data_IF_518881272678
#
_entry.id   IF_518881272678
#
_cell.length_a   1.000
_cell.length_b   1.000
_cell.length_c   1.000
_cell.angle_alpha   90.00
_cell.angle_beta   90.00
_cell.angle_gamma   90.00
#
_symmetry.space_group_name_H-M   'P 1'
#
loop_
_entity.id
_entity.type
_entity.pdbx_description
1 polymer ?
#
# COMPACT_ATOMS: atom_id res chain seq x y z
N UNK A 1 0.59 -37.38 18.78
CA UNK A 1 -0.27 -37.95 17.52
C UNK A 1 -0.01 -36.79 16.68
N UNK A 2 0.27 -36.79 15.17
CA UNK A 2 0.97 -35.90 14.54
C UNK A 2 -0.42 -35.52 14.03
N UNK A 3 -0.31 -33.57 14.27
CA UNK A 3 -1.31 -33.14 13.37
C UNK A 3 -1.19 -33.63 11.79
N UNK A 4 -2.42 -33.63 11.01
CA UNK A 4 -2.78 -33.59 9.70
C UNK A 4 -2.32 -32.01 9.37
N UNK A 5 -0.84 -32.46 8.20
CA UNK A 5 -1.24 -31.70 7.39
C UNK A 5 -2.37 -30.91 6.67
N UNK A 6 -2.91 -29.84 6.62
CA UNK A 6 -3.55 -28.74 5.94
C UNK A 6 -4.09 -29.44 4.53
N UNK A 7 -4.90 -30.05 3.91
CA UNK A 7 -4.77 -30.60 2.61
C UNK A 7 -5.16 -29.18 1.61
N UNK A 8 -3.94 -28.31 1.09
CA UNK A 8 -3.46 -27.59 0.57
C UNK A 8 -5.30 -27.56 -0.51
N UNK A 9 -5.75 -25.71 -0.36
CA UNK A 9 -7.07 -25.95 -1.36
C UNK A 9 -6.52 -26.06 -3.24
N UNK A 10 -6.52 -27.14 -3.65
CA UNK A 10 -6.46 -27.54 -4.97
C UNK A 10 -7.62 -26.26 -5.79
N UNK A 11 -7.06 -25.69 -6.31
CA UNK A 11 -7.83 -24.90 -7.21
C UNK A 11 -7.75 -25.22 -8.49
N UNK A 12 -8.97 -26.05 -8.69
CA UNK A 12 -9.39 -26.67 -10.21
C UNK A 12 -8.51 -26.09 -11.15
N UNK A 13 -7.38 -26.68 -11.73
CA UNK A 13 -6.74 -26.64 -13.31
C UNK A 13 -7.62 -26.22 -13.95
N UNK A 14 -7.87 -24.95 -14.65
CA UNK A 14 -8.56 -24.48 -15.83
C UNK A 14 -9.70 -23.62 -16.05
N UNK A 15 -9.60 -23.20 -14.87
CA UNK A 15 -10.94 -21.93 -14.90
C UNK A 15 -9.97 -20.24 -14.60
N UNK A 16 -9.49 -19.94 -15.20
CA UNK A 16 -8.38 -18.20 -15.44
C UNK A 16 -10.42 -17.65 -14.89
N UNK A 17 -10.60 -16.95 -13.86
CA UNK A 17 -11.70 -15.80 -13.20
C UNK A 17 -11.54 -14.87 -14.41
N UNK A 18 -11.15 -14.63 -15.24
CA UNK A 18 -11.53 -13.90 -16.48
C UNK A 18 -12.40 -13.77 -17.28
N UNK A 19 -13.27 -14.70 -17.57
CA UNK A 19 -13.93 -15.30 -18.41
C UNK A 19 -15.50 -14.66 -18.60
N UNK A 20 -15.54 -13.77 -17.17
CA UNK A 20 -17.82 -13.06 -17.16
C UNK A 20 -17.67 -11.42 -16.59
N UNK A 21 -16.39 -10.88 -17.00
CA UNK A 21 -16.36 -8.95 -17.26
C UNK A 21 -16.37 -8.54 -18.06
N UNK A 22 -17.79 -8.57 -18.94
CA UNK A 22 -17.91 -8.24 -20.36
C UNK A 22 -17.40 -6.82 -20.60
N UNK A 23 -17.59 -5.53 -19.48
CA UNK A 23 -17.04 -4.39 -19.59
C UNK A 23 -15.58 -3.50 -19.97
N UNK A 24 -14.37 -4.70 -19.36
CA UNK A 24 -13.79 -4.28 -19.28
C UNK A 24 -12.36 -3.77 -20.39
N UNK A 25 -11.96 -3.20 -20.99
CA UNK A 25 -11.06 -2.72 -22.11
C UNK A 25 -9.87 -2.73 -21.69
N UNK A 26 -8.84 -3.58 -21.63
CA UNK A 26 -7.07 -3.28 -21.95
C UNK A 26 -7.00 -1.98 -22.28
N UNK A 27 -6.44 -1.02 -21.27
CA UNK A 27 -6.04 0.17 -21.93
C UNK A 27 -4.50 -0.15 -22.28
N UNK A 28 -3.93 -0.29 -23.74
CA UNK A 28 -2.54 -0.27 -23.62
C UNK A 28 -1.78 0.85 -23.46
N UNK A 29 -0.98 0.32 -22.17
CA UNK A 29 -0.33 1.47 -21.80
C UNK A 29 0.90 1.48 -22.69
N UNK A 30 0.41 2.59 -23.75
CA UNK A 30 1.73 2.82 -25.14
C UNK A 30 2.50 3.33 -24.80
N UNK A 31 2.68 4.27 -23.88
CA UNK A 31 3.65 5.16 -23.48
C UNK A 31 4.75 4.75 -22.80
N UNK A 32 4.61 3.66 -21.72
CA UNK A 32 5.33 3.49 -21.18
C UNK A 32 5.86 4.03 -19.26
N UNK A 33 4.67 4.51 -19.46
CA UNK A 33 5.07 5.91 -18.61
C UNK A 33 4.02 5.62 -17.25
N UNK A 34 4.27 5.98 -16.33
CA UNK A 34 3.60 6.11 -14.64
C UNK A 34 3.78 7.25 -14.19
N UNK A 35 3.05 7.61 -13.55
CA UNK A 35 2.59 9.01 -12.45
C UNK A 35 2.31 8.39 -11.29
N UNK A 36 2.96 9.06 -10.17
CA UNK A 36 2.97 8.67 -8.65
C UNK A 36 3.01 9.94 -8.00
N UNK A 37 1.90 10.08 -7.25
CA UNK A 37 1.69 11.31 -6.31
C UNK A 37 1.67 10.19 -4.92
N UNK A 38 2.75 10.96 -4.29
CA UNK A 38 3.74 10.36 -2.57
C UNK A 38 4.63 10.35 -3.13
N UNK A 39 5.77 10.36 -2.31
CA UNK A 39 6.98 10.01 -2.58
C UNK A 39 7.63 8.99 -1.42
N UNK A 40 6.65 8.68 -0.55
CA UNK A 40 7.48 7.88 0.72
C UNK A 40 8.17 6.68 0.14
N UNK A 41 8.84 6.14 1.59
CA UNK A 41 9.53 4.85 1.16
C UNK A 41 9.43 4.36 0.19
N UNK A 42 8.39 3.36 0.28
CA UNK A 42 7.76 2.57 -0.62
C UNK A 42 7.46 3.01 -1.67
N UNK A 43 6.67 4.39 -2.15
CA UNK A 43 6.98 5.01 -3.69
C UNK A 43 7.80 5.31 -4.12
N UNK A 44 9.00 5.98 -3.67
CA UNK A 44 11.07 5.82 -3.70
C UNK A 44 11.11 4.50 -3.91
N UNK A 45 10.96 3.55 -3.59
CA UNK A 45 11.37 2.03 -3.94
C UNK A 45 10.31 1.68 -4.85
N UNK A 46 9.09 1.52 -4.90
CA UNK A 46 8.07 1.31 -6.14
C UNK A 46 8.55 2.47 -7.40
N UNK A 47 8.76 3.92 -7.63
CA UNK A 47 9.35 4.19 -8.52
C UNK A 47 10.63 3.63 -9.45
N UNK A 48 11.52 3.24 -8.94
CA UNK A 48 13.10 2.73 -9.01
C UNK A 48 12.42 1.40 -9.68
N UNK A 49 11.41 0.46 -8.87
CA UNK A 49 11.76 -0.45 -9.51
C UNK A 49 10.91 -0.84 -10.96
N UNK A 50 9.65 0.07 -11.50
CA UNK A 50 9.01 0.63 -12.09
C UNK A 50 10.24 0.88 -13.08
N UNK A 51 11.34 2.05 -13.41
CA UNK A 51 12.20 2.29 -13.78
C UNK A 51 13.28 1.54 -14.15
N UNK A 52 13.19 0.44 -13.35
CA UNK A 52 14.16 -0.93 -13.49
C UNK A 52 13.48 -1.99 -14.57
N UNK A 53 11.80 -2.18 -14.80
CA UNK A 53 11.61 -2.55 -15.58
C UNK A 53 11.26 -2.06 -16.96
N UNK A 54 11.86 -0.86 -17.01
CA UNK A 54 11.99 0.21 -18.57
C UNK A 54 11.33 0.82 -18.77
N UNK A 55 10.56 1.21 -17.67
CA UNK A 55 8.93 2.36 -17.90
C UNK A 55 9.95 3.54 -17.04
N UNK A 56 9.14 4.91 -18.17
CA UNK A 56 9.57 6.20 -16.91
C UNK A 56 8.52 6.44 -16.14
N UNK A 57 8.87 7.06 -15.22
CA UNK A 57 8.11 7.61 -13.49
C UNK A 57 8.20 8.62 -13.46
N UNK A 58 7.03 9.38 -13.42
CA UNK A 58 7.05 10.71 -12.88
C UNK A 58 6.44 10.48 -11.62
N UNK A 59 7.17 11.46 -10.39
CA UNK A 59 6.76 11.34 -9.21
C UNK A 59 6.68 12.88 -8.73
N UNK A 60 5.74 12.95 -8.26
CA UNK A 60 5.24 14.21 -7.25
C UNK A 60 5.11 13.92 -5.45
N UNK A 61 5.76 14.79 -4.80
CA UNK A 61 5.00 14.77 -3.28
C UNK A 61 4.80 16.08 -2.90
N UNK A 62 3.89 16.51 -1.94
CA UNK A 62 3.53 17.58 -1.30
C UNK A 62 5.13 18.54 -0.23
N UNK A 63 5.62 17.38 0.16
CA UNK A 63 6.74 17.49 0.40
C UNK A 63 8.62 17.67 -0.46
N UNK A 64 9.03 18.53 -0.75
CA UNK A 64 10.22 18.67 -1.88
C UNK A 64 11.19 18.01 -1.36
N UNK A 65 11.27 17.92 -0.32
CA UNK A 65 12.74 17.65 0.40
C UNK A 65 12.23 16.22 0.41
N UNK A 66 11.68 15.18 0.42
CA UNK A 66 11.01 13.50 0.03
C UNK A 66 11.73 13.28 -1.09
N UNK A 67 10.93 14.39 -2.07
CA UNK A 67 11.17 14.11 -3.78
C UNK A 67 12.83 14.32 -4.09
N UNK A 68 13.36 15.31 -3.29
CA UNK A 68 15.13 15.46 -3.60
C UNK A 68 15.93 14.34 -2.69
N UNK A 69 15.23 13.56 -1.81
CA UNK A 69 15.77 12.49 -1.01
C UNK A 69 16.05 11.12 -2.51
N UNK A 70 14.86 11.34 -2.80
CA UNK A 70 14.46 10.21 -3.91
C UNK A 70 15.21 10.63 -5.08
N UNK A 71 15.51 11.36 -5.80
CA UNK A 71 16.40 12.41 -6.77
C UNK A 71 17.70 11.87 -6.66
N UNK A 72 18.43 12.12 -5.47
CA UNK A 72 19.46 11.77 -5.13
C UNK A 72 19.77 10.43 -5.02
N UNK A 73 18.99 9.51 -4.61
CA UNK A 73 18.96 7.70 -4.88
C UNK A 73 19.20 7.16 -6.43
N UNK A 74 17.85 7.77 -7.03
CA UNK A 74 18.07 7.85 -8.64
C UNK A 74 19.35 8.24 -9.00
N UNK A 75 19.35 9.33 -9.42
CA UNK A 75 21.18 9.74 -9.77
C UNK A 75 22.48 9.15 -8.92
N UNK A 76 22.16 8.18 -8.28
CA UNK A 76 23.11 7.13 -7.98
C UNK A 76 23.13 6.07 -8.43
N UNK A 77 21.95 5.75 -9.32
CA UNK A 77 21.87 4.25 -9.68
C UNK A 77 21.68 4.90 -11.54
N UNK A 78 22.78 4.55 -11.94
CA UNK A 78 23.02 4.27 -13.14
C UNK A 78 22.14 3.91 -14.11
N UNK A 79 20.92 2.74 -14.13
CA UNK A 79 20.16 2.43 -14.75
C UNK A 79 18.93 2.58 -14.97
N UNK A 80 18.44 3.42 -14.01
CA UNK A 80 17.55 4.70 -13.79
C UNK A 80 16.91 5.90 -13.74
N UNK A 81 18.87 6.03 -13.77
CA UNK A 81 18.35 8.17 -13.62
C UNK A 81 18.09 8.92 -14.58
N UNK A 82 17.96 8.22 -16.04
CA UNK A 82 17.18 8.85 -16.99
C UNK A 82 15.75 8.43 -16.94
N UNK A 83 15.07 7.70 -16.24
CA UNK A 83 13.65 7.26 -16.31
C UNK A 83 12.66 7.57 -15.35
N UNK A 84 13.55 8.50 -14.68
CA UNK A 84 12.80 8.85 -13.21
C UNK A 84 12.90 10.33 -12.60
N UNK A 85 11.61 11.21 -12.95
CA UNK A 85 11.23 12.67 -12.78
C UNK A 85 11.07 12.89 -11.94
N UNK A 86 11.66 13.88 -10.70
CA UNK A 86 10.78 14.20 -9.41
C UNK A 86 10.50 15.77 -10.05
N UNK A 87 8.89 15.81 -9.69
CA UNK A 87 8.56 17.33 -9.75
C UNK A 87 8.45 17.93 -8.33
N UNK A 88 8.39 19.60 -8.37
CA UNK A 88 8.60 19.95 -6.60
C UNK A 88 7.31 20.66 -7.03
N UNK A 89 6.82 21.47 -7.70
CA UNK A 89 5.60 22.00 -7.59
C UNK A 89 4.41 20.60 -8.69
N UNK A 90 3.37 21.43 -7.86
CA UNK A 90 1.96 20.49 -8.77
C UNK A 90 1.69 20.61 -9.80
N UNK A 91 1.72 22.35 -10.13
CA UNK A 91 1.28 22.66 -11.92
C UNK A 91 2.01 21.98 -12.31
N UNK A 92 3.68 22.12 -12.77
CA UNK A 92 4.84 21.23 -13.27
C UNK A 92 3.87 19.57 -13.22
N UNK A 93 3.48 19.18 -12.48
CA UNK A 93 3.43 17.72 -12.10
C UNK A 93 2.54 17.50 -13.59
N UNK A 94 1.16 18.55 -13.41
CA UNK A 94 -0.14 18.76 -13.89
C UNK A 94 0.23 19.10 -15.12
N UNK A 95 1.01 19.54 -15.80
CA UNK A 95 1.62 20.36 -16.99
C UNK A 95 2.37 18.60 -17.97
N UNK A 96 2.99 18.29 -17.02
CA UNK A 96 3.57 17.03 -17.50
C UNK A 96 2.78 15.88 -17.94
N UNK A 97 1.74 15.95 -17.44
CA UNK A 97 0.18 15.23 -17.67
C UNK A 97 -0.05 15.30 -19.06
N UNK A 98 -0.26 16.44 -19.58
CA UNK A 98 -1.36 16.79 -20.50
C UNK A 98 -0.87 16.66 -21.62
N UNK A 99 0.69 16.58 -21.88
CA UNK A 99 1.19 16.55 -23.14
C UNK A 99 0.74 15.04 -23.89
N UNK A 100 0.11 14.17 -23.00
CA UNK A 100 0.35 12.65 -23.80
C UNK A 100 -1.19 12.93 -24.28
N UNK A 101 -1.23 11.75 -25.76
CA UNK A 101 -2.32 11.83 -26.34
C UNK A 101 -2.88 10.43 -25.54
N UNK A 102 -2.39 9.51 -25.23
CA UNK A 102 -2.60 8.20 -24.41
C UNK A 102 -3.18 8.63 -23.12
N UNK A 103 -3.80 7.28 -22.47
CA UNK A 103 -4.59 7.13 -21.12
C UNK A 103 -3.71 6.92 -19.98
N UNK A 104 -3.53 7.73 -19.23
CA UNK A 104 -2.57 8.02 -17.69
C UNK A 104 -3.00 6.80 -17.09
N UNK A 105 -1.52 6.64 -16.09
CA UNK A 105 -2.21 5.84 -15.28
C UNK A 105 -1.65 6.00 -14.07
N UNK A 106 -1.92 7.17 -13.23
CA UNK A 106 -1.64 7.73 -12.12
C UNK A 106 -1.82 6.85 -10.47
N UNK A 107 -0.57 6.65 -9.94
CA UNK A 107 -0.76 6.05 -8.69
C UNK A 107 -0.55 7.04 -7.56
N UNK A 108 -1.54 6.95 -6.69
CA UNK A 108 -1.68 7.91 -5.88
C UNK A 108 -1.54 6.67 -4.19
N UNK A 109 -0.40 7.29 -3.52
CA UNK A 109 0.30 6.98 -2.58
C UNK A 109 0.19 7.57 -1.66
N UNK A 110 -0.88 8.28 -1.28
CA UNK A 110 -0.81 9.00 0.45
C UNK A 110 -1.78 8.98 1.47
N UNK A 111 -1.33 9.17 2.67
CA UNK A 111 -1.99 8.96 3.97
C UNK A 111 -3.42 9.30 3.88
N UNK A 112 -3.71 8.12 4.21
CA UNK A 112 -5.47 7.81 4.43
C UNK A 112 -6.41 9.10 4.68
N UNK A 113 -7.75 8.77 4.18
CA UNK A 113 -8.53 10.07 5.09
C UNK A 113 -8.74 11.73 3.60
N UNK A 114 -8.72 12.19 4.22
CA UNK A 114 -8.77 14.21 3.71
C UNK A 114 -7.35 14.32 2.41
N UNK A 115 -5.96 13.19 2.71
CA UNK A 115 -5.35 13.98 1.63
C UNK A 115 -5.42 13.04 0.00
N UNK A 116 -6.17 12.34 0.16
CA UNK A 116 -6.35 11.29 -0.94
C UNK A 116 -7.58 12.80 -1.50
N UNK A 117 -8.74 12.73 -0.95
CA UNK A 117 -9.66 13.48 -1.49
C UNK A 117 -9.34 14.80 -2.09
N UNK A 118 -8.46 15.50 -1.14
CA UNK A 118 -7.88 16.60 -1.74
C UNK A 118 -7.33 16.45 -3.25
N UNK A 119 -6.20 15.66 -2.90
CA UNK A 119 -5.36 15.36 -4.61
C UNK A 119 -6.25 14.90 -5.92
N UNK A 120 -7.36 14.11 -5.27
CA UNK A 120 -7.95 13.63 -6.44
C UNK A 120 -9.15 14.82 -6.70
N UNK A 121 -9.45 15.79 -5.92
CA UNK A 121 -10.22 16.93 -6.29
C UNK A 121 -9.28 17.70 -7.36
N UNK A 122 -7.87 17.63 -7.43
CA UNK A 122 -7.22 18.63 -8.25
C UNK A 122 -6.50 17.70 -9.49
N UNK A 123 -6.30 16.75 -9.18
CA UNK A 123 -6.23 15.66 -10.28
C UNK A 123 -7.73 16.01 -11.40
N UNK A 124 -8.43 16.23 -10.73
CA UNK A 124 -9.78 16.20 -11.23
C UNK A 124 -9.44 17.44 -12.62
N UNK A 125 -8.29 18.38 -12.57
CA UNK A 125 -9.40 19.56 -13.48
C UNK A 125 -8.06 19.28 -14.51
N UNK A 126 -7.19 17.66 -15.02
CA UNK A 126 -6.72 17.60 -15.59
C UNK A 126 -6.28 16.04 -16.69
N UNK A 127 -7.83 15.78 -15.48
CA UNK A 127 -8.13 13.99 -15.81
C UNK A 127 -9.22 14.13 -17.37
N UNK A 128 -8.20 12.90 -18.05
CA UNK A 128 -9.28 13.22 -19.68
C UNK A 128 -10.39 11.66 -19.23
N UNK A 129 -10.87 11.63 -20.26
CA UNK A 129 -11.46 10.07 -20.38
C UNK A 129 -10.84 8.84 -20.94
N UNK A 130 -10.81 7.81 -19.79
CA UNK A 130 -9.84 6.75 -20.22
C UNK A 130 -8.74 6.86 -19.61
N UNK A 131 -8.55 8.15 -18.60
CA UNK A 131 -7.76 7.84 -17.35
C UNK A 131 -7.82 6.98 -16.17
N UNK A 132 -6.60 6.47 -15.65
CA UNK A 132 -6.81 5.06 -14.75
C UNK A 132 -5.86 5.98 -13.30
N UNK A 133 -6.71 5.72 -12.33
CA UNK A 133 -6.05 5.97 -11.19
C UNK A 133 -5.93 4.80 -10.19
N UNK A 134 -4.90 4.75 -10.13
CA UNK A 134 -4.56 3.16 -8.64
C UNK A 134 -4.08 4.13 -7.80
N UNK A 135 -5.09 3.45 -6.07
CA UNK A 135 -5.03 4.17 -4.67
C UNK A 135 -4.34 2.96 -4.44
N UNK A 136 -3.00 3.06 -4.40
CA UNK A 136 -2.26 2.46 -3.56
C UNK A 136 -1.94 2.62 -1.95
N UNK A 137 -2.62 3.61 -1.69
CA UNK A 137 -3.14 3.71 -0.14
C UNK A 137 -3.29 2.78 0.76
N UNK A 138 -2.99 3.04 1.92
CA UNK A 138 -3.66 2.28 3.08
C UNK A 138 -5.05 2.80 3.46
N UNK A 139 -6.10 2.18 2.91
CA UNK A 139 -7.33 3.20 2.66
C UNK A 139 -8.65 2.38 3.13
N UNK A 140 -9.41 3.02 4.32
CA UNK A 140 -10.41 2.32 4.54
C UNK A 140 -10.94 1.87 2.94
N UNK A 141 -11.92 0.98 2.66
CA UNK A 141 -12.47 0.63 1.72
C UNK A 141 -13.97 1.50 1.13
N UNK A 142 -14.54 1.53 2.42
CA UNK A 142 -15.94 2.53 2.00
C UNK A 142 -15.33 3.69 1.78
N UNK A 143 -14.03 4.27 1.89
CA UNK A 143 -13.86 6.00 1.37
C UNK A 143 -13.37 5.48 -0.29
N UNK A 144 -12.28 4.06 -0.41
CA UNK A 144 -12.45 4.15 -2.01
C UNK A 144 -13.88 3.78 -2.76
N UNK A 145 -14.82 3.06 -2.15
CA UNK A 145 -16.02 3.05 -2.96
C UNK A 145 -16.64 4.53 -3.31
N UNK A 146 -16.91 5.12 -2.07
CA UNK A 146 -17.16 6.57 -2.31
C UNK A 146 -16.54 7.74 -2.83
N UNK A 147 -15.10 7.45 -3.38
CA UNK A 147 -14.60 8.26 -4.38
C UNK A 147 -14.68 7.91 -5.98
N UNK A 148 -14.71 6.31 -5.79
CA UNK A 148 -15.34 5.82 -7.15
C UNK A 148 -16.13 5.90 -7.66
N UNK A 149 -17.39 6.05 -6.71
CA UNK A 149 -18.63 6.24 -6.65
C UNK A 149 -19.09 8.08 -7.50
N UNK A 150 -17.94 8.45 -6.71
CA UNK A 150 -17.92 10.26 -6.97
C UNK A 150 -17.44 10.10 -8.81
N UNK A 151 -15.83 9.82 -8.67
CA UNK A 151 -15.25 9.66 -10.00
C UNK A 151 -16.59 9.74 -10.93
N UNK A 152 -17.32 8.12 -11.26
CA UNK A 152 -18.17 7.61 -12.30
C UNK A 152 -19.07 8.67 -12.42
N UNK A 153 -20.02 9.49 -11.31
CA UNK A 153 -21.11 9.88 -11.62
C UNK A 153 -20.16 11.51 -12.31
N UNK A 154 -19.34 12.26 -11.84
CA UNK A 154 -18.81 12.98 -12.48
C UNK A 154 -18.33 13.37 -13.94
N UNK A 155 -17.26 12.69 -14.23
CA UNK A 155 -16.48 12.55 -14.86
C UNK A 155 -16.36 11.00 -16.03
N UNK A 156 -17.57 10.35 -16.21
CA UNK A 156 -17.35 9.00 -16.74
C UNK A 156 -15.97 8.34 -17.08
N UNK A 157 -14.96 8.65 -16.02
CA UNK A 157 -14.01 7.93 -15.55
C UNK A 157 -13.93 7.24 -14.91
N UNK A 158 -13.46 5.63 -14.94
CA UNK A 158 -13.50 4.75 -14.51
C UNK A 158 -12.47 4.91 -13.49
N UNK A 159 -12.29 5.46 -12.31
CA UNK A 159 -11.94 5.16 -11.08
C UNK A 159 -12.02 3.54 -10.87
N UNK A 160 -10.62 2.90 -11.41
CA UNK A 160 -10.55 1.49 -11.18
C UNK A 160 -10.08 1.29 -9.44
N UNK A 161 -10.35 1.05 -8.53
CA UNK A 161 -9.79 0.16 -7.40
C UNK A 161 -9.40 -0.96 -8.63
N UNK A 162 -8.05 -1.50 -8.84
CA UNK A 162 -7.75 -2.48 -9.83
C UNK A 162 -8.20 -3.43 -11.02
N UNK A 163 -7.85 -3.03 -12.00
CA UNK A 163 -6.91 -4.27 -12.17
C UNK A 163 -7.31 -4.53 -13.54
N UNK A 164 -8.14 -4.63 -14.58
CA UNK A 164 -7.89 -5.16 -15.67
C UNK A 164 -7.11 -4.61 -16.77
N UNK A 165 -6.93 -3.39 -16.98
CA UNK A 165 -6.11 -2.83 -17.53
C UNK A 165 -4.59 -3.04 -17.53
N UNK A 166 -4.23 -2.81 -16.45
CA UNK A 166 -3.39 -2.38 -15.74
C UNK A 166 -2.53 -3.87 -15.40
N UNK A 167 -2.81 -4.89 -15.11
CA UNK A 167 -2.59 -6.37 -14.90
C UNK A 167 -1.26 -6.77 -15.89
N UNK A 168 -1.50 -6.66 -16.79
CA UNK A 168 0.18 -7.06 -17.33
C UNK A 168 1.45 -6.73 -17.14
N UNK A 169 1.36 -5.52 -16.66
CA UNK A 169 1.88 -4.24 -15.89
C UNK A 169 2.37 -4.96 -14.68
N UNK A 170 1.07 -5.06 -13.65
CA UNK A 170 1.60 -5.30 -12.76
C UNK A 170 2.35 -6.96 -12.21
N UNK A 171 1.36 -7.52 -13.05
CA UNK A 171 2.45 -9.14 -13.47
C UNK A 171 3.40 -9.30 -13.55
N UNK A 172 3.88 -8.02 -14.25
CA UNK A 172 5.42 -8.41 -14.79
C UNK A 172 6.59 -7.74 -13.69
N UNK A 173 6.02 -6.76 -12.69
CA UNK A 173 6.76 -6.42 -11.71
C UNK A 173 6.53 -6.75 -10.51
N UNK A 174 5.49 -7.54 -9.61
CA UNK A 174 5.14 -8.45 -8.87
C UNK A 174 5.48 -9.52 -8.73
N UNK A 175 6.55 -9.51 -7.35
CA UNK A 175 7.09 -11.04 -6.90
C UNK A 175 6.51 -11.83 -7.18
N UNK A 176 7.40 -13.27 -7.44
CA UNK A 176 6.94 -14.33 -7.96
C UNK A 176 6.85 -15.26 -6.74
N UNK A 177 5.20 -16.17 -6.43
CA UNK A 177 5.62 -17.08 -5.61
C UNK A 177 6.75 -18.33 -6.24
N UNK A 178 6.32 -19.80 -5.24
CA UNK A 178 7.11 -20.51 -5.61
C UNK A 178 6.88 -21.48 -6.30
N UNK A 179 5.71 -21.37 -6.91
CA UNK A 179 5.15 -22.10 -8.20
C UNK A 179 5.37 -20.86 -9.50
N UNK A 180 6.13 -19.69 -9.38
CA UNK A 180 6.38 -19.01 -10.31
C UNK A 180 5.52 -18.10 -10.83
N UNK A 181 3.77 -18.26 -10.82
CA UNK A 181 3.34 -17.50 -10.34
C UNK A 181 3.17 -15.83 -9.72
N UNK A 182 3.08 -14.73 -10.75
CA UNK A 182 2.80 -13.64 -10.27
C UNK A 182 2.02 -13.51 -8.95
N UNK A 183 2.48 -13.00 -8.00
CA UNK A 183 1.68 -12.25 -6.37
C UNK A 183 0.80 -11.11 -6.56
N UNK A 184 -0.01 -11.12 -7.86
CA UNK A 184 -0.86 -10.10 -7.95
C UNK A 184 -2.20 -10.59 -9.03
N UNK A 185 -3.43 -10.71 -8.38
CA UNK A 185 -4.83 -10.47 -9.18
C UNK A 185 -5.68 -9.72 -9.31
N UNK A 186 -6.94 -10.00 -9.87
CA UNK A 186 -8.17 -8.84 -9.38
C UNK A 186 -8.54 -9.57 -8.52
N UNK A 187 -9.12 -8.40 -7.42
CA UNK A 187 -9.34 -9.47 -6.45
C UNK A 187 -11.06 -9.81 -6.16
N UNK A 188 -11.35 -8.79 -6.79
CA UNK A 188 -13.23 -8.66 -7.31
C UNK A 188 -13.11 -6.74 -7.73
N UNK A 189 -14.61 -6.67 -7.69
CA UNK A 189 -15.06 -5.34 -8.38
C UNK A 189 -14.96 -4.48 -6.97
N UNK A 190 -15.58 -2.81 -6.70
CA UNK A 190 -15.56 -1.95 -6.30
C UNK A 190 -14.33 -1.93 -5.08
N UNK A 191 -14.08 -1.97 -3.93
CA UNK A 191 -12.96 -1.40 -2.92
C UNK A 191 -12.22 -2.78 -2.76
N UNK A 192 -12.69 -3.75 -3.04
CA UNK A 192 -12.25 -5.63 -2.49
C UNK A 192 -10.77 -5.45 -2.28
N UNK A 193 -9.59 -4.61 -3.11
CA UNK A 193 -8.55 -4.87 -2.93
C UNK A 193 -8.26 -4.36 -1.69
N UNK A 194 -8.47 -3.02 -1.46
CA UNK A 194 -8.30 -2.34 -0.06
C UNK A 194 -8.86 -2.88 1.26
N UNK A 195 -10.41 -3.86 0.95
CA UNK A 195 -10.81 -4.76 1.74
C UNK A 195 -9.78 -6.55 2.36
N UNK A 196 -9.04 -6.35 0.89
CA UNK A 196 -8.47 -7.74 1.19
C UNK A 196 -6.92 -7.08 2.03
N UNK A 197 -6.34 -5.68 1.46
CA UNK A 197 -4.99 -5.43 1.98
C UNK A 197 -5.59 -5.06 3.71
N UNK A 198 -6.55 -4.39 3.92
CA UNK A 198 -7.04 -4.03 5.68
C UNK A 198 -6.70 -5.37 6.53
N UNK A 199 -7.48 -6.71 5.50
CA UNK A 199 -7.55 -7.99 6.36
C UNK A 199 -5.96 -8.58 6.62
N UNK A 200 -5.54 -8.48 5.35
CA UNK A 200 -3.79 -8.73 5.60
C UNK A 200 -3.43 -8.22 6.64
N UNK A 201 -3.35 -6.53 6.73
CA UNK A 201 -2.35 -6.28 8.09
C UNK A 201 -3.11 -6.77 9.15
N UNK A 202 -4.53 -6.62 9.47
CA UNK A 202 -5.22 -7.90 10.12
C UNK A 202 -4.07 -8.61 10.92
N UNK A 203 -4.16 -10.22 9.89
CA UNK A 203 -3.30 -11.04 10.13
C UNK A 203 -2.62 -10.98 10.43
N UNK A 204 -1.45 -10.09 9.89
CA UNK A 204 0.22 -9.61 10.31
C UNK A 204 -0.26 -9.07 11.77
N UNK A 205 -0.55 -8.85 12.17
CA UNK A 205 -0.28 -8.15 13.65
C UNK A 205 -0.83 -9.35 14.53
N UNK A 206 -1.70 -10.04 14.13
CA UNK A 206 -2.71 -11.28 14.94
C UNK A 206 -1.18 -12.33 14.72
N UNK A 207 -0.54 -12.50 13.55
CA UNK A 207 0.67 -13.63 13.71
C UNK A 207 1.76 -13.02 14.23
N UNK A 208 2.26 -11.59 13.89
CA UNK A 208 3.14 -11.38 14.80
C UNK A 208 3.33 -11.36 16.63
N UNK A 209 1.75 -11.55 16.91
CA UNK A 209 1.52 -11.27 18.66
C UNK A 209 1.33 -12.88 19.22
N UNK A 210 1.41 -13.52 18.04
CA UNK A 210 1.63 -15.16 18.19
C UNK A 210 2.91 -15.86 17.83
N UNK A 211 3.53 -15.18 16.89
CA UNK A 211 4.61 -16.23 16.25
C UNK A 211 6.22 -15.77 17.10
N UNK A 212 7.14 -16.38 16.96
CA UNK A 212 8.61 -16.62 17.80
C UNK A 212 9.70 -15.61 17.42
N UNK A 213 8.80 -14.85 16.24
CA UNK A 213 9.31 -13.73 15.31
C UNK A 213 9.99 -12.80 16.72
N UNK A 214 8.90 -12.51 17.45
CA UNK A 214 9.01 -11.28 18.31
C UNK A 214 10.31 -11.90 19.12
N UNK A 215 10.32 -13.04 19.50
CA UNK A 215 11.10 -13.92 20.48
C UNK A 215 12.75 -13.67 19.70
N UNK A 216 13.14 -13.73 18.42
CA UNK A 216 14.44 -13.30 17.68
C UNK A 216 14.70 -11.78 17.83
N UNK A 217 13.69 -11.45 17.54
CA UNK A 217 14.08 -9.59 17.34
C UNK A 217 14.08 -9.41 18.97
N UNK A 218 13.69 -9.95 19.80
CA UNK A 218 13.61 -9.52 21.12
C UNK A 218 15.29 -9.98 21.98
N UNK A 219 15.31 -11.28 21.12
CA UNK A 219 16.69 -11.82 21.22
C UNK A 219 17.69 -10.90 20.88
N UNK A 220 18.04 -10.06 19.81
CA UNK A 220 18.28 -9.33 19.41
C UNK A 220 18.71 -8.00 19.96
N UNK A 221 17.34 -7.59 19.97
CA UNK A 221 17.53 -6.14 21.04
C UNK A 221 17.98 -6.22 22.51
N UNK A 222 17.72 -7.34 22.55
CA UNK A 222 18.67 -8.16 24.47
C UNK A 222 19.68 -8.51 24.61
N UNK A 223 20.36 -8.28 23.29
CA UNK A 223 22.00 -9.03 22.84
C UNK A 223 22.64 -8.22 22.22
N UNK A 224 21.94 -6.98 21.65
CA UNK A 224 22.72 -5.67 20.97
C UNK A 224 23.67 -4.53 22.01
N UNK A 225 24.53 -4.24 22.16
CA UNK A 225 25.22 -3.23 22.51
C UNK A 225 25.62 -1.96 21.81
N UNK A 226 24.75 -0.83 21.09
CA UNK A 226 24.72 0.21 20.22
C UNK A 226 25.99 0.92 20.76
N UNK A 227 26.48 0.81 21.95
CA UNK A 227 27.74 1.88 21.84
C UNK A 227 28.83 1.41 23.21
N UNK A 228 30.13 1.69 23.08
CA UNK A 228 30.74 0.96 23.94
C UNK A 228 30.68 1.56 25.69
N UNK A 229 29.41 2.21 25.83
CA UNK A 229 29.00 2.19 27.44
C UNK A 229 28.08 1.17 28.03
N UNK A 230 28.09 -0.08 27.23
CA UNK A 230 27.96 -1.38 27.90
C UNK A 230 26.13 -1.16 28.18
N UNK A 231 25.86 -0.38 28.15
CA UNK A 231 23.63 -0.72 28.38
C UNK A 231 23.71 -1.73 26.91
N UNK A 232 22.26 -2.43 27.11
CA UNK A 232 21.70 -3.21 26.34
C UNK A 232 20.73 -2.33 25.16
N UNK A 233 20.53 -2.50 24.22
CA UNK A 233 19.60 -1.65 23.22
C UNK A 233 18.44 -1.68 24.02
N UNK A 234 18.13 -2.80 24.75
CA UNK A 234 16.61 -3.14 25.46
C UNK A 234 16.15 -1.68 26.50
N UNK A 235 17.32 -1.30 27.28
CA UNK A 235 16.77 -0.17 27.96
C UNK A 235 16.46 1.06 27.85
N UNK A 236 17.11 1.48 26.22
CA UNK A 236 16.95 2.84 25.25
C UNK A 236 15.66 2.52 24.70
N UNK A 237 14.96 1.21 24.34
CA UNK A 237 13.47 0.95 23.63
C UNK A 237 12.58 1.38 24.62
N UNK A 238 11.72 1.87 24.53
CA UNK A 238 10.58 2.21 25.35
C UNK A 238 8.91 1.36 24.72
N UNK A 239 8.99 0.53 25.60
CA UNK A 239 7.48 -0.25 24.94
C UNK A 239 6.27 0.42 25.10
N UNK A 240 6.03 1.48 24.07
CA UNK A 240 5.50 2.10 23.90
C UNK A 240 4.91 1.91 22.28
N UNK A 241 4.28 1.66 21.50
CA UNK A 241 3.61 1.68 20.14
C UNK A 241 2.56 3.30 20.78
N UNK A 242 2.41 4.09 19.96
CA UNK A 242 1.42 5.24 19.94
C UNK A 242 0.13 5.40 18.45
N UNK A 243 0.66 4.42 17.85
CA UNK A 243 0.05 4.20 16.23
C UNK A 243 -1.03 4.03 16.56
N UNK A 244 -1.28 2.69 17.25
CA UNK A 244 -2.58 1.99 17.29
C UNK A 244 -3.55 2.82 18.17
N UNK A 245 -3.04 3.95 18.97
CA UNK A 245 -4.11 4.49 20.04
C UNK A 245 -4.17 5.96 19.27
N UNK A 246 -3.46 6.78 18.50
CA UNK A 246 -3.75 8.06 18.10
C UNK A 246 -4.48 7.95 16.62
N UNK A 247 -4.18 6.82 16.05
CA UNK A 247 -5.26 6.35 14.86
C UNK A 247 -4.33 6.64 13.30
N UNK A 248 -2.87 7.28 13.74
CA UNK A 248 -2.39 7.25 12.97
C UNK A 248 -1.53 5.91 11.94
N UNK A 249 -2.01 4.65 12.62
CA UNK A 249 -1.90 3.60 11.13
C UNK A 249 -3.27 2.86 12.19
N UNK A 250 -4.53 2.77 10.91
CA UNK A 250 -5.75 2.83 11.59
C UNK A 250 -6.42 1.04 11.05
N UNK A 251 -5.58 0.70 9.94
CA UNK A 251 -5.94 -0.33 9.24
C UNK A 251 -6.28 -1.81 10.02
N UNK A 252 -5.84 -1.98 11.31
CA UNK A 252 -5.97 -3.25 12.08
C UNK A 252 -7.24 -2.80 13.06
N UNK A 253 -7.71 -1.80 13.22
CA UNK A 253 -8.74 -1.21 14.05
C UNK A 253 -10.30 -1.71 13.14
N UNK A 254 -9.91 -0.81 12.09
CA UNK A 254 -10.74 -1.21 10.77
C UNK A 254 -11.22 -3.08 10.44
N UNK A 255 -10.26 -3.75 10.76
CA UNK A 255 -10.24 -5.18 10.93
C UNK A 255 -10.87 -5.41 12.17
N UNK A 256 -10.52 -5.02 12.79
CA UNK A 256 -11.22 -5.54 14.56
C UNK A 256 -13.06 -5.06 14.18
N UNK A 257 -12.70 -3.66 13.53
CA UNK A 257 -14.39 -2.70 13.77
C UNK A 257 -15.48 -3.41 13.18
N UNK A 258 -14.94 -4.01 11.33
CA UNK A 258 -15.58 -4.90 10.80
C UNK A 258 -15.88 -6.18 10.60
N UNK A 259 -14.99 -7.32 11.69
CA UNK A 259 -15.35 -8.22 12.07
C UNK A 259 -16.64 -8.15 13.27
N UNK A 260 -16.62 -7.27 13.93
CA UNK A 260 -17.77 -7.20 15.14
C UNK A 260 -18.91 -6.76 13.98
N UNK A 261 -18.97 -5.84 13.26
CA UNK A 261 -20.22 -5.19 12.62
C UNK A 261 -20.57 -6.51 11.61
N UNK A 262 -19.76 -7.04 11.69
CA UNK A 262 -20.62 -8.38 9.92
C UNK A 262 -20.73 -9.84 11.42
N UNK A 263 -20.70 -9.55 12.62
CA UNK A 263 -20.41 -10.67 13.43
C UNK A 263 -19.77 -11.95 13.03
N UNK A 264 -18.15 -11.84 12.75
CA UNK A 264 -17.26 -12.76 12.14
C UNK A 264 -16.08 -12.50 13.45
N UNK A 265 -16.15 -13.50 14.43
CA UNK A 265 -15.12 -13.57 15.49
C UNK A 265 -14.00 -13.97 15.20
N UNK A 266 -13.08 -12.63 15.68
CA UNK A 266 -11.75 -12.52 14.83
C UNK A 266 -10.74 -12.79 16.50
N UNK A 267 -10.81 -13.25 17.49
CA UNK A 267 -10.05 -12.73 18.91
C UNK A 267 -9.00 -12.67 18.45
N UNK A 268 -8.23 -13.23 17.71
CA UNK A 268 -6.33 -13.57 17.67
C UNK A 268 -6.27 -11.61 17.42
N UNK A 269 -6.99 -11.39 16.26
CA UNK A 269 -6.73 -9.83 15.42
C UNK A 269 -6.70 -8.76 16.16
N UNK A 270 -8.43 -9.00 17.20
CA UNK A 270 -8.96 -8.31 17.82
C UNK A 270 -7.81 -8.11 19.30
N UNK A 271 -7.26 -9.08 20.12
CA UNK A 271 -6.64 -9.30 21.14
C UNK A 271 -5.10 -8.51 21.03
N UNK A 272 -4.49 -8.87 19.32
CA UNK A 272 -3.26 -8.21 18.56
C UNK A 272 -3.17 -6.69 18.73
N UNK A 273 -4.67 -6.35 18.16
CA UNK A 273 -4.96 -5.24 18.56
C UNK A 273 -4.90 -3.70 19.88
N UNK A 274 -4.92 -4.63 20.73
CA UNK A 274 -5.36 -3.94 22.05
C UNK A 274 -4.00 -3.82 23.18
N UNK A 275 -3.54 -5.23 22.76
CA UNK A 275 -1.57 -4.99 23.25
C UNK A 275 -1.17 -3.68 23.21
N UNK A 276 -0.92 -3.28 21.41
CA UNK A 276 -0.38 -1.04 21.49
C UNK A 276 -0.92 -1.00 22.12
N UNK A 277 -2.08 -0.17 21.88
CA UNK A 277 -2.75 0.18 22.79
C UNK A 277 -2.87 0.64 24.48
N UNK A 278 -2.82 -0.69 24.99
CA UNK A 278 -2.33 -0.77 26.40
C UNK A 278 -0.70 -0.40 26.74
N UNK A 279 -0.32 -0.87 25.73
CA UNK A 279 1.22 -0.12 25.67
C UNK A 279 1.72 1.76 25.34
N UNK A 280 0.79 2.04 24.72
CA UNK A 280 0.82 3.70 24.40
C UNK A 280 0.27 4.62 25.95
N UNK A 281 -0.17 3.79 26.47
CA UNK A 281 -0.39 4.39 27.78
C UNK A 281 0.42 3.76 28.83
N UNK A 282 1.68 4.47 28.66
CA UNK A 282 3.21 4.02 29.38
C UNK A 282 2.80 4.82 31.14
N UNK A 283 2.92 5.83 31.35
CA UNK A 283 2.65 7.02 31.99
C UNK A 283 1.60 6.13 33.35
N UNK A 284 0.69 5.89 33.01
CA UNK A 284 -0.58 5.24 33.67
C UNK A 284 0.24 3.79 34.14
N UNK A 285 0.38 3.01 33.19
CA UNK A 285 1.16 1.23 33.56
C UNK A 285 2.26 1.81 34.82
N UNK A 286 2.87 2.86 34.53
CA UNK A 286 4.37 3.21 35.80
C UNK A 286 3.95 3.62 36.68
N UNK A 287 2.40 4.31 36.29
CA UNK A 287 2.02 5.03 38.10
C UNK A 287 1.03 3.93 38.73
N UNK A 288 1.02 2.88 38.35
CA UNK A 288 0.13 2.08 38.81
C UNK A 288 1.20 0.63 39.39
N UNK A 289 1.92 0.56 39.17
CA UNK A 289 3.30 -0.59 38.84
C UNK A 289 3.85 -0.29 40.45
#
# INVERSE_FOLDING_TARGET
MPVPATKGCRLEEGKTATAHLPHFRFLPIENNQIDIIGAGSMDSNMSMLFAQHGLSVSIFDISPNITDTLMQNVHKTESVKDKVTGYKDYDSFLESLDDSPNPKLIILSVSHGSPGDQVLKELRKGLKKGDVILDGGNEYYEATERRQKALREEMNAELLSLGVSVMPLLASVAPKASDGSPCVRIIGPGASGHFVKMAHNGIEQGMMSNTCFLISIATDICTTKPDETQSYLATRIQDKVVQAADDTEGTEFWTVREGAMRHVSIPTIAAAQFHPIASANRAERVRIA
#
